data_IF_949152557116
#
_entry.id   IF_949152557116
#
_cell.length_a   1.000
_cell.length_b   1.000
_cell.length_c   1.000
_cell.angle_alpha   90.00
_cell.angle_beta   90.00
_cell.angle_gamma   90.00
#
_symmetry.space_group_name_H-M   'P 1'
#
loop_
_entity.id
_entity.type
_entity.pdbx_description
1 polymer ?
#
# COMPACT_ATOMS: atom_id res chain seq x y z
N UNK A 1 -4.71 9.79 -60.24
CA UNK A 1 -3.19 9.19 -60.42
C UNK A 1 -2.83 8.99 -58.88
N UNK A 2 -3.34 8.18 -58.35
CA UNK A 2 -2.22 6.92 -57.89
C UNK A 2 -1.87 7.15 -56.60
N UNK A 3 -2.19 5.94 -55.59
CA UNK A 3 -1.85 4.66 -55.12
C UNK A 3 -0.87 4.57 -53.99
N UNK A 4 -2.08 4.25 -52.78
CA UNK A 4 -1.30 2.64 -52.16
C UNK A 4 -0.11 2.97 -51.10
N UNK A 5 -0.25 2.22 -49.96
CA UNK A 5 -0.78 1.01 -49.90
C UNK A 5 -1.08 0.88 -47.91
N UNK A 6 -2.00 0.09 -47.46
CA UNK A 6 -2.26 -0.22 -46.45
C UNK A 6 -1.83 -1.55 -46.24
N UNK A 7 -1.21 -1.72 -45.33
CA UNK A 7 -1.07 -3.67 -45.19
C UNK A 7 -2.39 -3.67 -43.36
N UNK A 8 -3.18 -4.49 -43.81
CA UNK A 8 -4.27 -4.89 -42.83
C UNK A 8 -3.57 -6.51 -42.75
N UNK A 9 -3.38 -7.01 -42.10
CA UNK A 9 -3.19 -8.94 -42.31
C UNK A 9 -4.12 -9.49 -41.07
N UNK A 10 -5.33 -9.97 -41.63
CA UNK A 10 -6.62 -10.44 -40.88
C UNK A 10 -5.77 -11.97 -40.74
N UNK A 11 -6.13 -12.24 -39.82
CA UNK A 11 -6.64 -13.73 -39.42
C UNK A 11 -8.12 -14.15 -39.27
N UNK A 12 -8.68 -15.67 -39.41
CA UNK A 12 -10.13 -15.67 -39.75
C UNK A 12 -10.66 -16.68 -38.53
N UNK A 13 -11.58 -16.57 -37.84
CA UNK A 13 -12.19 -17.91 -36.89
C UNK A 13 -11.80 -17.83 -35.53
N UNK A 14 -13.28 -17.21 -34.81
CA UNK A 14 -13.45 -17.79 -33.97
C UNK A 14 -14.61 -16.79 -33.09
N UNK A 15 -15.53 -17.56 -32.83
CA UNK A 15 -16.94 -16.52 -32.48
C UNK A 15 -16.72 -15.57 -31.20
N UNK A 16 -17.10 -14.64 -31.40
CA UNK A 16 -17.47 -12.87 -30.37
C UNK A 16 -18.55 -13.98 -29.70
N UNK A 17 -18.45 -14.77 -28.42
CA UNK A 17 -19.50 -14.72 -27.54
C UNK A 17 -20.54 -12.96 -27.01
N UNK A 18 -21.48 -12.66 -27.60
CA UNK A 18 -21.71 -11.58 -26.99
C UNK A 18 -23.20 -11.68 -25.84
N UNK A 19 -23.21 -11.25 -25.20
CA UNK A 19 -23.92 -11.18 -24.24
C UNK A 19 -24.70 -9.56 -24.01
N UNK A 20 -26.28 -9.92 -23.91
CA UNK A 20 -27.03 -8.32 -24.63
C UNK A 20 -27.49 -7.44 -23.87
N UNK A 21 -27.25 -5.92 -23.87
CA UNK A 21 -27.79 -5.22 -23.39
C UNK A 21 -26.71 -3.97 -22.16
N UNK A 22 -25.56 -3.95 -22.81
CA UNK A 22 -24.68 -2.41 -22.45
C UNK A 22 -24.34 -1.64 -23.59
N UNK A 23 -24.58 -0.20 -24.36
CA UNK A 23 -23.94 0.75 -24.91
C UNK A 23 -22.79 1.23 -24.64
N UNK A 24 -21.43 0.59 -25.76
CA UNK A 24 -20.65 1.41 -25.71
C UNK A 24 -19.79 3.01 -25.44
N UNK A 25 -19.74 3.43 -24.27
CA UNK A 25 -19.20 4.57 -23.97
C UNK A 25 -18.02 5.00 -24.47
N UNK A 26 -17.34 5.27 -25.33
CA UNK A 26 -15.96 6.03 -25.77
C UNK A 26 -16.28 6.97 -24.34
N UNK A 27 -15.39 7.33 -23.20
CA UNK A 27 -15.14 8.70 -22.57
C UNK A 27 -13.75 9.19 -23.51
N UNK A 28 -13.67 10.27 -23.93
CA UNK A 28 -12.47 10.80 -24.78
C UNK A 28 -11.51 11.53 -23.82
N UNK A 29 -10.54 11.62 -24.08
CA UNK A 29 -9.43 12.63 -22.99
C UNK A 29 -8.49 11.75 -21.55
N UNK A 30 -7.95 11.16 -22.52
CA UNK A 30 -6.81 11.09 -20.86
C UNK A 30 -5.56 11.01 -21.86
N UNK A 31 -3.98 11.93 -21.54
CA UNK A 31 -3.01 11.81 -21.47
C UNK A 31 -2.61 10.57 -21.55
N UNK A 32 -1.44 9.85 -22.24
CA UNK A 32 -0.48 8.52 -22.36
C UNK A 32 0.28 9.24 -21.12
N UNK A 33 0.37 9.18 -19.60
CA UNK A 33 1.70 8.38 -19.07
C UNK A 33 3.24 8.05 -19.83
N UNK A 34 3.69 8.54 -20.61
CA UNK A 34 4.99 8.30 -20.97
C UNK A 34 6.15 7.71 -19.37
N UNK A 35 6.29 6.79 -19.38
CA UNK A 35 7.60 6.57 -18.31
C UNK A 35 8.73 7.23 -19.11
N UNK A 36 9.14 8.22 -18.48
CA UNK A 36 10.29 8.59 -19.32
C UNK A 36 11.35 7.52 -19.17
N UNK A 37 12.54 7.13 -19.85
CA UNK A 37 13.23 6.14 -20.44
C UNK A 37 14.70 5.94 -19.24
N UNK A 38 14.61 4.99 -19.01
CA UNK A 38 16.00 4.09 -18.48
C UNK A 38 16.68 4.11 -20.04
N UNK A 39 18.30 4.59 -19.23
CA UNK A 39 19.18 4.14 -19.83
C UNK A 39 19.48 2.89 -20.08
N UNK A 40 19.70 1.68 -20.52
CA UNK A 40 19.97 0.35 -20.35
C UNK A 40 22.01 0.50 -19.76
N UNK A 41 21.76 0.14 -18.84
CA UNK A 41 22.81 0.54 -18.10
C UNK A 41 23.33 -0.95 -17.49
N UNK A 42 24.40 -2.11 -18.25
CA UNK A 42 24.44 -3.43 -18.25
C UNK A 42 25.48 -3.18 -16.89
N UNK A 43 24.09 -4.08 -15.60
CA UNK A 43 25.14 -3.90 -14.30
C UNK A 43 26.01 -5.34 -14.64
N UNK A 44 27.11 -4.92 -14.26
CA UNK A 44 28.38 -5.93 -13.90
C UNK A 44 27.87 -7.34 -12.92
N UNK A 45 28.47 -8.59 -13.51
CA UNK A 45 28.34 -9.76 -12.79
C UNK A 45 28.82 -9.79 -11.83
N UNK A 46 28.17 -9.73 -10.35
CA UNK A 46 29.07 -9.86 -9.29
C UNK A 46 29.74 -10.95 -8.67
N UNK A 47 30.68 -11.06 -9.16
CA UNK A 47 31.75 -11.89 -8.99
C UNK A 47 31.57 -11.62 -7.75
N UNK A 48 31.87 -12.84 -6.48
CA UNK A 48 32.39 -12.78 -5.21
C UNK A 48 33.81 -12.75 -5.15
N UNK A 49 34.57 -11.85 -4.20
CA UNK A 49 36.34 -12.06 -4.09
C UNK A 49 36.16 -13.48 -3.03
N UNK A 50 37.07 -14.52 -3.44
CA UNK A 50 37.75 -15.49 -2.46
C UNK A 50 38.66 -15.03 -1.44
N UNK A 51 38.30 -15.66 -0.41
CA UNK A 51 39.15 -15.79 0.54
C UNK A 51 40.57 -14.84 0.60
N UNK A 52 40.63 -13.60 1.50
CA UNK A 52 41.96 -13.77 1.83
C UNK A 52 41.53 -12.84 3.43
N UNK A 53 42.92 -13.12 4.50
CA UNK A 53 42.75 -13.14 6.26
C UNK A 53 43.10 -12.31 6.54
N UNK A 54 42.51 -12.14 7.90
CA UNK A 54 42.83 -11.03 8.78
C UNK A 54 42.88 -9.77 8.98
N UNK A 55 42.61 -8.87 9.95
CA UNK A 55 42.23 -7.58 11.08
C UNK A 55 42.23 -6.29 10.86
N UNK A 56 41.89 -6.31 11.81
CA UNK A 56 41.15 -5.55 12.48
C UNK A 56 39.28 -5.21 12.69
N UNK A 57 38.97 -5.24 14.06
CA UNK A 57 37.84 -4.89 14.59
C UNK A 57 37.81 -3.58 14.48
N UNK A 58 37.06 -2.87 14.81
CA UNK A 58 35.68 -1.82 15.55
C UNK A 58 35.32 -1.02 14.02
N UNK A 59 33.90 -0.46 14.68
CA UNK A 59 32.77 -0.68 15.87
C UNK A 59 31.73 0.16 15.08
N UNK A 60 30.83 -0.76 14.60
CA UNK A 60 28.83 0.26 14.69
C UNK A 60 27.54 -0.72 14.88
N UNK A 61 27.81 -1.14 15.83
CA UNK A 61 26.89 -1.70 16.41
C UNK A 61 26.32 -1.25 17.94
N UNK A 62 24.80 -0.87 17.24
CA UNK A 62 23.90 -0.80 18.61
C UNK A 62 23.33 0.06 18.14
N UNK A 63 21.31 0.37 17.79
CA UNK A 63 20.57 -0.68 18.83
C UNK A 63 19.49 -1.37 18.43
N UNK A 64 19.50 -2.70 18.42
CA UNK A 64 18.30 -2.92 18.81
C UNK A 64 18.48 -4.30 20.06
N UNK A 65 18.25 -3.59 21.37
CA UNK A 65 18.36 -4.20 23.00
C UNK A 65 16.85 -4.36 22.82
N UNK A 66 16.87 -6.04 22.48
CA UNK A 66 14.98 -7.21 23.28
C UNK A 66 15.06 -8.41 22.24
N UNK A 67 16.13 -8.74 21.41
CA UNK A 67 15.68 -9.54 21.03
C UNK A 67 17.05 -10.68 20.95
N UNK A 68 17.47 -11.19 22.58
CA UNK A 68 18.61 -12.31 22.56
C UNK A 68 17.92 -13.64 22.50
N UNK A 69 18.31 -14.06 21.29
CA UNK A 69 18.60 -15.96 21.33
C UNK A 69 17.44 -16.78 20.93
N UNK A 70 17.52 -16.85 20.05
CA UNK A 70 17.22 -18.17 19.12
C UNK A 70 16.67 -18.34 17.65
N UNK A 71 16.03 -17.40 17.02
CA UNK A 71 16.20 -17.20 15.79
C UNK A 71 17.29 -17.75 14.56
N UNK A 72 18.36 -16.91 14.89
CA UNK A 72 19.64 -17.16 14.08
C UNK A 72 20.59 -18.49 13.51
N UNK A 73 19.90 -19.80 14.47
CA UNK A 73 20.61 -21.03 14.33
C UNK A 73 19.55 -21.90 13.22
N UNK A 74 18.42 -21.19 12.23
CA UNK A 74 17.62 -22.06 11.80
C UNK A 74 17.87 -21.61 9.47
N UNK A 75 18.47 -20.74 9.67
CA UNK A 75 18.32 -19.86 8.42
C UNK A 75 19.76 -20.45 7.89
N UNK A 76 20.85 -20.48 8.50
CA UNK A 76 22.27 -21.04 8.20
C UNK A 76 22.69 -22.71 7.51
N UNK A 77 21.69 -23.41 7.56
CA UNK A 77 21.48 -24.59 7.02
C UNK A 77 20.88 -24.95 5.57
N UNK A 78 20.40 -24.00 5.06
CA UNK A 78 19.65 -23.98 3.87
C UNK A 78 20.51 -24.01 2.08
N UNK A 79 22.17 -23.38 2.35
CA UNK A 79 23.34 -23.19 1.36
C UNK A 79 24.16 -24.02 1.65
N UNK A 80 24.40 -25.61 2.11
CA UNK A 80 25.67 -26.55 2.13
C UNK A 80 24.94 -27.57 0.68
N UNK A 81 25.99 -27.06 0.03
CA UNK A 81 25.44 -27.73 -1.45
C UNK A 81 25.86 -29.12 -1.88
N UNK A 82 26.05 -30.13 -0.12
CA UNK A 82 26.52 -31.16 -0.13
C UNK A 82 25.31 -32.59 0.86
N UNK A 83 24.23 -31.22 1.43
CA UNK A 83 22.97 -32.54 2.08
C UNK A 83 22.45 -33.23 1.48
N UNK A 84 21.54 -34.05 2.10
CA UNK A 84 20.96 -35.26 1.39
C UNK A 84 19.84 -34.91 0.68
N UNK A 85 19.21 -34.64 -0.61
CA UNK A 85 18.16 -34.35 -0.93
C UNK A 85 16.69 -34.94 -0.49
N UNK A 86 16.46 -35.72 -0.13
CA UNK A 86 15.15 -36.15 0.78
C UNK A 86 14.65 -35.67 1.47
N UNK A 87 15.47 -35.36 2.79
CA UNK A 87 15.05 -34.64 3.60
C UNK A 87 14.23 -32.82 3.38
N UNK A 88 14.58 -32.63 2.54
CA UNK A 88 14.24 -30.99 2.25
C UNK A 88 12.70 -31.19 1.68
N UNK A 89 12.81 -32.09 0.61
CA UNK A 89 11.69 -32.48 -0.14
C UNK A 89 10.25 -32.64 0.55
N UNK A 90 10.10 -33.87 1.88
CA UNK A 90 9.64 -34.16 2.56
C UNK A 90 8.63 -33.55 3.51
N UNK A 91 9.99 -32.22 3.96
CA UNK A 91 9.56 -31.11 4.69
C UNK A 91 8.97 -30.18 3.77
N UNK A 92 8.95 -29.57 2.73
CA UNK A 92 8.35 -29.03 1.84
C UNK A 92 7.00 -29.68 1.84
N UNK A 93 7.32 -30.63 1.21
CA UNK A 93 5.48 -31.13 0.77
C UNK A 93 4.74 -31.45 2.18
N UNK A 94 4.92 -31.74 2.86
CA UNK A 94 4.70 -31.51 4.59
C UNK A 94 3.82 -29.99 4.42
N UNK A 95 5.12 -29.00 4.57
CA UNK A 95 4.30 -27.83 4.57
C UNK A 95 3.20 -27.41 3.14
N UNK A 96 3.45 -27.74 2.18
CA UNK A 96 2.78 -27.84 1.28
C UNK A 96 1.06 -28.21 1.67
N UNK A 97 0.91 -29.46 1.89
CA UNK A 97 0.11 -30.24 2.36
C UNK A 97 -0.64 -29.43 3.46
N UNK A 98 -0.42 -28.89 4.42
CA UNK A 98 -0.79 -28.35 5.78
C UNK A 98 -1.28 -27.24 5.35
N UNK A 99 -0.84 -26.37 4.07
CA UNK A 99 -1.15 -25.17 3.42
C UNK A 99 -2.67 -25.42 2.55
N UNK A 100 -2.45 -26.38 1.86
CA UNK A 100 -3.38 -26.68 0.97
C UNK A 100 -5.07 -26.96 2.33
N UNK A 101 -4.42 -27.87 3.29
CA UNK A 101 -5.54 -27.94 4.25
C UNK A 101 -6.57 -26.67 4.73
N UNK A 102 -5.46 -25.53 5.03
CA UNK A 102 -5.81 -24.36 5.62
C UNK A 102 -6.73 -23.77 5.20
N UNK A 103 -6.19 -23.75 3.55
CA UNK A 103 -7.61 -23.14 2.42
C UNK A 103 -8.62 -23.83 2.69
N UNK A 104 -8.73 -25.27 2.36
CA UNK A 104 -9.85 -26.10 2.18
C UNK A 104 -10.67 -25.82 3.44
N UNK A 105 -10.38 -25.46 4.97
CA UNK A 105 -10.94 -25.78 6.43
C UNK A 105 -11.50 -23.69 5.80
N UNK A 106 -10.78 -22.86 5.20
CA UNK A 106 -11.32 -22.14 5.59
C UNK A 106 -12.24 -21.53 4.24
N UNK A 107 -12.21 -22.36 3.06
CA UNK A 107 -13.40 -22.67 2.00
C UNK A 107 -14.60 -23.51 2.63
N UNK A 108 -14.76 -23.84 3.25
CA UNK A 108 -15.96 -24.83 4.27
C UNK A 108 -16.49 -23.81 5.34
N UNK A 109 -15.55 -22.90 6.30
CA UNK A 109 -16.10 -21.82 6.69
C UNK A 109 -16.93 -20.97 6.59
N UNK A 110 -16.26 -20.63 5.05
CA UNK A 110 -17.13 -19.47 4.15
C UNK A 110 -18.39 -20.00 3.62
N UNK A 111 -18.52 -21.20 2.93
CA UNK A 111 -19.93 -22.36 2.60
C UNK A 111 -20.53 -22.30 4.03
N UNK A 112 -20.08 -22.13 5.33
CA UNK A 112 -20.92 -22.71 6.24
C UNK A 112 -21.27 -21.25 6.55
N UNK A 113 -20.50 -20.33 6.54
CA UNK A 113 -21.89 -19.03 7.09
C UNK A 113 -21.95 -18.62 5.71
N UNK A 114 -21.77 -18.66 4.32
CA UNK A 114 -23.12 -18.34 3.42
C UNK A 114 -24.18 -19.14 3.50
N UNK A 115 -24.73 -20.40 4.14
CA UNK A 115 -25.72 -20.79 4.26
C UNK A 115 -26.47 -20.42 5.48
N UNK A 116 -25.45 -20.38 6.52
CA UNK A 116 -26.14 -19.28 7.43
C UNK A 116 -26.24 -18.61 7.98
N UNK A 117 -26.05 -17.79 6.72
CA UNK A 117 -26.03 -16.05 6.57
C UNK A 117 -25.54 -15.12 7.81
N UNK A 118 -24.19 -15.80 8.52
CA UNK A 118 -23.56 -15.38 9.28
C UNK A 118 -22.52 -14.25 8.78
N UNK A 119 -22.14 -13.33 9.18
CA UNK A 119 -20.89 -12.36 8.77
C UNK A 119 -19.58 -12.79 9.70
N UNK A 120 -18.38 -12.35 8.41
CA UNK A 120 -17.01 -13.36 8.82
C UNK A 120 -16.35 -12.31 9.13
N UNK A 121 -15.70 -11.95 10.07
CA UNK A 121 -14.76 -10.93 10.12
C UNK A 121 -13.01 -11.51 9.65
N UNK A 122 -12.71 -11.23 8.77
CA UNK A 122 -11.52 -11.12 7.92
C UNK A 122 -10.32 -10.52 9.18
N UNK A 123 -9.37 -11.13 9.22
CA UNK A 123 -8.60 -10.59 10.36
C UNK A 123 -7.00 -10.94 10.22
N UNK A 124 -5.96 -10.42 9.85
CA UNK A 124 -4.48 -10.39 9.83
C UNK A 124 -3.85 -10.28 10.96
N UNK A 125 -3.10 -9.40 11.78
CA UNK A 125 -2.83 -8.47 12.45
C UNK A 125 -3.58 -7.97 13.65
N UNK A 126 -4.86 -7.23 12.91
CA UNK A 126 -5.74 -6.62 13.92
C UNK A 126 -5.29 -5.05 14.28
N UNK A 127 -4.15 -4.93 13.75
CA UNK A 127 -3.01 -3.34 14.02
C UNK A 127 -3.86 -2.36 13.19
N UNK A 128 -4.93 -2.48 12.81
CA UNK A 128 -5.82 -1.17 11.92
C UNK A 128 -7.64 -1.80 12.10
N UNK A 129 -7.86 -2.90 13.48
CA UNK A 129 -9.36 -2.47 13.73
C UNK A 129 -10.06 -1.10 13.73
N UNK A 130 -9.48 -0.25 14.39
CA UNK A 130 -9.80 1.09 14.09
C UNK A 130 -10.50 1.87 12.87
N UNK A 131 -9.40 1.25 12.05
CA UNK A 131 -9.81 1.97 10.42
C UNK A 131 -11.16 1.37 9.90
N UNK A 132 -12.13 2.16 9.29
CA UNK A 132 -13.18 2.08 8.76
C UNK A 132 -14.32 1.85 9.32
N UNK A 133 -15.37 1.48 9.37
CA UNK A 133 -16.78 1.41 9.80
C UNK A 133 -16.95 0.31 10.95
N UNK A 134 -17.78 -0.70 11.05
CA UNK A 134 -18.12 -1.29 12.48
C UNK A 134 -17.04 -2.34 12.42
N UNK A 135 -16.76 -3.59 13.49
CA UNK A 135 -16.37 -4.48 13.29
C UNK A 135 -17.38 -6.05 13.50
N UNK A 136 -18.04 -6.05 12.28
CA UNK A 136 -19.04 -7.66 12.43
C UNK A 136 -18.72 -8.71 12.41
N UNK A 137 -18.98 -9.60 12.90
CA UNK A 137 -19.31 -11.35 12.61
C UNK A 137 -18.04 -11.85 13.34
N UNK A 138 -17.72 -13.14 13.26
CA UNK A 138 -16.74 -14.02 13.53
C UNK A 138 -15.49 -13.94 12.84
N UNK A 139 -14.60 -13.75 13.91
CA UNK A 139 -13.11 -13.67 13.29
C UNK A 139 -13.04 -14.84 12.23
N UNK A 140 -12.36 -14.89 10.97
CA UNK A 140 -11.43 -15.45 10.25
C UNK A 140 -10.21 -14.89 10.38
N UNK A 141 -9.11 -15.47 11.21
CA UNK A 141 -8.09 -15.29 11.30
C UNK A 141 -7.15 -15.77 10.65
N UNK A 142 -6.26 -15.02 9.66
CA UNK A 142 -5.55 -15.22 8.61
C UNK A 142 -3.82 -15.07 8.60
N UNK A 143 -3.61 -15.29 9.69
CA UNK A 143 -2.11 -15.40 10.48
C UNK A 143 -1.66 -16.77 10.00
N UNK A 144 -2.58 -17.77 10.21
CA UNK A 144 -1.67 -18.92 10.10
C UNK A 144 -0.79 -19.32 8.63
N UNK A 145 -1.49 -18.58 7.75
CA UNK A 145 -1.53 -18.89 6.21
C UNK A 145 -0.31 -17.65 5.96
N UNK A 146 0.72 -18.07 6.23
CA UNK A 146 2.49 -17.32 6.35
C UNK A 146 3.43 -17.57 5.54
N UNK A 147 4.50 -16.60 5.00
CA UNK A 147 5.86 -16.77 4.06
C UNK A 147 5.37 -16.42 3.22
N UNK A 148 7.15 -16.33 2.78
CA UNK A 148 7.08 -15.28 0.88
C UNK A 148 6.95 -17.05 0.33
N UNK A 149 6.09 -16.98 -0.95
CA UNK A 149 5.89 -18.13 -1.70
C UNK A 149 7.09 -17.81 -2.98
N UNK A 150 7.47 -16.80 -3.56
CA UNK A 150 8.71 -16.35 -4.06
C UNK A 150 9.03 -14.79 -4.20
N UNK A 151 10.15 -14.58 -4.26
CA UNK A 151 10.91 -13.76 -4.45
C UNK A 151 11.96 -13.99 -5.72
N UNK A 152 11.39 -13.15 -6.54
CA UNK A 152 12.96 -12.90 -7.18
C UNK A 152 13.30 -10.97 -7.29
N UNK A 153 14.44 -10.74 -6.71
CA UNK A 153 14.98 -9.67 -6.75
C UNK A 153 15.86 -9.11 -8.23
N UNK A 154 15.44 -9.98 -9.31
CA UNK A 154 16.11 -9.24 -10.66
C UNK A 154 14.91 -8.70 -10.70
N UNK A 155 13.83 -9.29 -11.17
CA UNK A 155 12.18 -8.89 -11.39
C UNK A 155 11.85 -7.60 -10.53
N UNK A 156 12.38 -7.61 -9.32
CA UNK A 156 11.36 -6.29 -8.21
C UNK A 156 9.83 -7.17 -7.93
N UNK A 157 10.19 -8.13 -7.97
CA UNK A 157 8.68 -8.89 -7.66
C UNK A 157 8.99 -10.27 -6.44
N UNK A 158 8.00 -9.84 -5.78
CA UNK A 158 7.62 -11.20 -4.50
C UNK A 158 5.94 -11.14 -4.52
N UNK A 159 6.01 -12.25 -4.20
CA UNK A 159 4.79 -13.10 -4.23
C UNK A 159 4.73 -13.75 -2.36
N UNK A 160 3.91 -13.15 -1.59
CA UNK A 160 3.72 -13.69 -0.40
C UNK A 160 2.33 -14.10 0.41
N UNK A 161 2.09 -14.77 1.16
CA UNK A 161 0.76 -14.98 1.88
C UNK A 161 0.64 -14.19 2.87
N UNK A 162 -0.62 -13.53 2.81
CA UNK A 162 -1.35 -12.52 3.21
C UNK A 162 -1.40 -12.67 4.95
N UNK A 163 -0.68 -13.74 5.23
CA UNK A 163 -0.72 -13.42 6.92
C UNK A 163 0.46 -13.53 7.43
N UNK A 164 1.43 -12.89 6.66
CA UNK A 164 2.81 -12.88 6.79
C UNK A 164 3.13 -11.71 7.38
N UNK A 165 3.53 -11.61 8.55
CA UNK A 165 4.50 -9.99 9.03
C UNK A 165 4.67 -9.43 8.02
N UNK A 166 4.43 -8.17 8.13
CA UNK A 166 5.01 -6.85 7.14
C UNK A 166 6.45 -6.93 7.39
N UNK A 167 7.19 -6.73 8.36
CA UNK A 167 8.13 -6.92 9.04
C UNK A 167 9.19 -8.05 8.32
N UNK A 168 8.60 -8.91 8.25
CA UNK A 168 9.31 -9.95 7.50
C UNK A 168 9.21 -9.87 6.12
N UNK A 169 8.32 -9.50 5.28
CA UNK A 169 8.65 -8.77 4.40
C UNK A 169 9.87 -8.22 4.12
N UNK A 170 9.71 -6.26 4.90
CA UNK A 170 10.94 -5.70 4.66
C UNK A 170 12.04 -6.02 5.03
N UNK A 171 12.38 -6.95 5.84
CA UNK A 171 13.37 -7.45 6.19
C UNK A 171 14.25 -8.06 4.93
N UNK A 172 13.50 -9.34 4.35
CA UNK A 172 13.77 -9.93 3.23
C UNK A 172 14.13 -8.77 2.18
N UNK A 173 13.33 -7.90 2.19
CA UNK A 173 13.58 -7.11 0.75
C UNK A 173 14.76 -6.15 1.25
N UNK A 174 15.18 -5.89 2.61
CA UNK A 174 16.49 -4.79 2.52
C UNK A 174 17.15 -5.58 2.74
N UNK A 175 17.56 -7.29 3.01
CA UNK A 175 18.69 -7.91 2.41
C UNK A 175 19.32 -7.83 1.35
N UNK A 176 18.34 -7.67 -0.11
CA UNK A 176 18.37 -7.53 -1.58
C UNK A 176 18.63 -5.88 -1.41
N UNK A 177 18.78 -5.34 -1.02
CA UNK A 177 18.70 -3.31 -0.94
C UNK A 177 17.58 -3.07 -1.43
N UNK A 178 16.23 -3.49 -1.04
CA UNK A 178 14.81 -3.29 -1.59
C UNK A 178 14.03 -3.11 -0.64
N UNK A 179 12.59 -2.03 -0.80
CA UNK A 179 11.72 -1.58 -0.06
C UNK A 179 10.39 -1.56 -0.42
N UNK A 180 9.57 -1.85 0.16
CA UNK A 180 8.01 -1.56 -0.40
C UNK A 180 8.00 -0.21 -0.51
N UNK A 181 7.38 -0.24 -1.87
CA UNK A 181 7.12 1.13 -2.49
C UNK A 181 6.69 2.58 -2.03
N UNK A 182 5.32 2.19 -1.39
CA UNK A 182 4.34 3.01 -0.23
C UNK A 182 4.22 2.90 0.71
N UNK A 183 5.79 2.66 1.32
CA UNK A 183 5.89 2.54 3.03
C UNK A 183 4.42 2.13 3.95
N UNK A 184 4.40 1.34 4.24
CA UNK A 184 3.09 0.67 4.67
C UNK A 184 3.06 0.86 6.17
N UNK A 185 1.91 1.68 6.76
CA UNK A 185 1.89 2.34 7.65
C UNK A 185 1.68 0.78 9.10
N UNK A 186 2.59 0.47 9.95
CA UNK A 186 2.52 -0.77 10.44
C UNK A 186 0.94 -0.99 11.67
N UNK A 187 1.12 0.42 12.54
CA UNK A 187 0.19 0.57 13.51
C UNK A 187 0.08 -0.78 14.66
N UNK A 188 1.18 -1.26 14.65
CA UNK A 188 1.74 -2.04 16.08
C UNK A 188 2.34 -3.61 15.27
N UNK A 189 3.39 -3.98 15.84
CA UNK A 189 4.26 -5.19 15.43
C UNK A 189 3.13 -6.30 14.93
N UNK A 190 2.63 -6.66 14.60
CA UNK A 190 1.33 -7.66 13.99
C UNK A 190 0.88 -7.39 12.42
N UNK A 191 1.13 -5.71 12.41
CA UNK A 191 0.51 -5.91 10.95
C UNK A 191 1.20 -6.84 10.29
N UNK A 192 0.36 -7.63 8.82
CA UNK A 192 0.48 -8.15 7.58
C UNK A 192 0.29 -7.65 6.69
N UNK A 193 0.91 -8.24 5.42
CA UNK A 193 0.91 -7.62 4.13
C UNK A 193 -0.05 -7.65 3.66
N UNK A 194 -1.20 -8.80 4.00
CA UNK A 194 -2.74 -8.65 3.37
C UNK A 194 -3.55 -7.80 3.92
N UNK A 195 -3.35 -7.20 5.86
CA UNK A 195 -3.64 -5.95 5.90
C UNK A 195 -3.19 -4.96 5.64
N UNK A 196 -2.16 -4.40 5.10
CA UNK A 196 -1.21 -3.39 4.71
C UNK A 196 -1.89 -3.45 3.14
N UNK A 197 -2.52 -3.85 2.38
CA UNK A 197 -3.06 -3.78 1.38
C UNK A 197 -4.45 -3.99 1.50
N UNK A 198 -5.34 -4.67 2.42
CA UNK A 198 -7.11 -4.29 2.11
C UNK A 198 -7.08 -3.35 2.61
N UNK A 199 -6.21 -2.40 3.90
CA UNK A 199 -6.28 -1.37 4.26
C UNK A 199 -6.18 0.02 3.14
N UNK A 200 -5.47 -0.36 2.00
CA UNK A 200 -5.21 0.64 1.13
C UNK A 200 -4.01 1.71 1.73
N UNK A 201 -3.48 1.80 3.07
CA UNK A 201 -2.78 2.89 3.92
C UNK A 201 -1.40 2.89 3.36
N UNK A 202 -0.72 3.99 2.89
CA UNK A 202 0.14 4.02 2.55
C UNK A 202 0.97 5.15 3.46
N UNK A 203 2.31 5.79 3.41
CA UNK A 203 3.36 6.37 4.15
C UNK A 203 3.56 7.54 3.02
N UNK A 204 4.59 8.07 3.66
CA UNK A 204 5.11 9.67 3.13
C UNK A 204 5.41 9.36 1.77
N UNK A 205 6.30 8.94 1.31
CA UNK A 205 6.45 8.23 0.31
C UNK A 205 5.13 7.88 -1.46
N UNK A 206 3.91 8.06 -0.73
CA UNK A 206 2.88 7.68 -2.01
C UNK A 206 2.89 8.92 -2.97
N UNK A 207 2.96 9.71 -2.89
CA UNK A 207 2.92 10.59 -3.92
C UNK A 207 4.20 10.83 -4.81
N UNK A 208 5.56 10.94 -4.31
CA UNK A 208 6.01 10.35 -5.61
C UNK A 208 6.21 8.92 -6.37
N UNK A 209 5.93 7.69 -5.49
CA UNK A 209 6.08 6.60 -6.04
C UNK A 209 4.86 5.77 -6.27
N UNK A 210 3.24 6.15 -5.35
CA UNK A 210 1.96 5.35 -5.84
C UNK A 210 1.58 4.79 -4.56
N UNK A 211 0.42 4.36 -4.60
CA UNK A 211 -0.55 3.63 -3.54
C UNK A 211 -0.42 2.21 -3.83
N UNK A 212 -0.38 1.32 -2.86
CA UNK A 212 -0.37 0.06 -2.48
C UNK A 212 -1.01 -0.77 -4.03
N UNK A 213 -2.20 -0.06 -4.31
CA UNK A 213 -2.75 -0.54 -5.99
C UNK A 213 -2.28 -0.35 -7.01
N UNK A 214 -0.85 0.69 -7.08
CA UNK A 214 -0.52 0.84 -7.99
C UNK A 214 0.54 -0.54 -8.66
N UNK A 215 1.11 -0.99 -7.15
CA UNK A 215 1.99 -2.37 -6.83
C UNK A 215 1.51 -3.54 -6.71
N UNK A 216 -0.31 -3.84 -7.30
CA UNK A 216 -0.26 -4.51 -7.71
C UNK A 216 -0.33 -5.67 -8.58
N UNK A 217 0.40 -6.98 -8.84
CA UNK A 217 0.67 -7.35 -9.99
C UNK A 217 -0.44 -8.78 -10.10
N UNK A 218 -0.98 -9.04 -9.04
CA UNK A 218 -1.79 -10.74 -8.55
C UNK A 218 -2.09 -10.48 -7.63
N UNK A 219 -3.18 -11.41 -7.45
CA UNK A 219 -3.69 -11.66 -5.91
C UNK A 219 -4.70 -13.18 -6.51
N UNK A 220 -4.33 -14.45 -5.25
CA UNK A 220 -5.10 -15.21 -5.13
C UNK A 220 -6.22 -15.24 -3.66
N UNK A 221 -7.41 -15.26 -4.13
CA UNK A 221 -8.23 -15.15 -2.97
C UNK A 221 -9.58 -16.19 -3.26
N UNK A 222 -10.17 -16.05 -2.13
CA UNK A 222 -11.46 -16.82 -1.63
C UNK A 222 -12.83 -16.13 -1.79
N UNK A 223 -13.72 -16.37 -2.66
CA UNK A 223 -14.83 -15.79 -2.92
C UNK A 223 -15.78 -16.32 -1.74
N UNK A 224 -16.80 -15.32 -1.88
CA UNK A 224 -17.95 -15.67 -0.49
C UNK A 224 -18.86 -16.83 -1.12
N UNK A 225 -18.48 -17.42 -1.78
CA UNK A 225 -18.87 -19.17 -1.83
C UNK A 225 -17.87 -20.05 -1.89
N UNK A 226 -16.45 -19.66 -1.32
CA UNK A 226 -15.53 -20.47 -1.08
C UNK A 226 -14.83 -21.32 -2.17
N UNK A 227 -14.98 -20.63 -3.54
CA UNK A 227 -13.97 -21.09 -4.25
C UNK A 227 -12.66 -19.87 -4.56
N UNK A 228 -12.05 -20.54 -4.92
CA UNK A 228 -10.23 -19.73 -5.17
C UNK A 228 -10.08 -19.66 -6.43
N UNK A 229 -10.14 -18.07 -6.38
CA UNK A 229 -9.95 -17.06 -7.76
C UNK A 229 -8.39 -16.49 -8.06
N UNK A 230 -8.22 -16.72 -9.21
CA UNK A 230 -6.45 -16.18 -9.48
C UNK A 230 -6.76 -15.13 -10.25
N UNK A 231 -5.98 -14.06 -9.69
CA UNK A 231 -6.19 -12.65 -10.91
C UNK A 231 -5.11 -12.19 -10.62
N UNK A 232 -4.56 -11.51 -12.15
CA UNK A 232 -3.21 -11.49 -12.43
C UNK A 232 -2.03 -12.13 -12.46
N UNK A 233 -0.65 -11.82 -12.33
CA UNK A 233 0.00 -12.74 -13.20
C UNK A 233 1.68 -12.20 -13.25
N UNK A 234 2.70 -12.63 -13.08
CA UNK A 234 3.73 -12.07 -13.08
C UNK A 234 4.24 -11.96 -15.28
N UNK A 235 3.21 -11.72 -15.82
CA UNK A 235 3.33 -11.83 -17.16
C UNK A 235 3.43 -10.35 -17.73
N UNK A 236 3.62 -10.01 -18.27
CA UNK A 236 4.21 -8.71 -19.44
C UNK A 236 2.82 -8.17 -20.09
N UNK A 237 1.84 -9.02 -20.35
CA UNK A 237 0.68 -9.08 -21.25
C UNK A 237 -0.12 -9.23 -20.50
N UNK A 238 -1.04 -8.21 -19.70
CA UNK A 238 -2.72 -8.74 -18.83
C UNK A 238 -3.46 -7.99 -19.54
N UNK A 239 -3.65 -8.09 -20.65
CA UNK A 239 -4.19 -7.17 -21.94
C UNK A 239 -5.88 -7.52 -21.87
N UNK A 240 -6.43 -8.83 -21.11
CA UNK A 240 -7.75 -9.30 -21.03
C UNK A 240 -8.27 -8.91 -19.42
N UNK A 241 -9.38 -8.21 -19.45
CA UNK A 241 -10.09 -8.42 -18.05
C UNK A 241 -10.30 -6.97 -16.70
N UNK A 242 -10.83 -6.61 -16.53
CA UNK A 242 -10.88 -6.28 -14.92
C UNK A 242 -9.55 -6.41 -13.96
N UNK A 243 -9.39 -5.09 -13.92
CA UNK A 243 -7.86 -5.51 -12.36
C UNK A 243 -8.65 -5.70 -11.55
N UNK A 244 -8.54 -6.71 -11.07
CA UNK A 244 -9.33 -7.25 -9.79
C UNK A 244 -8.00 -7.31 -8.89
N UNK A 245 -7.13 -7.10 -9.32
CA UNK A 245 -5.85 -7.35 -8.40
C UNK A 245 -5.94 -5.77 -7.45
N UNK A 246 -5.86 -4.75 -8.39
CA UNK A 246 -5.81 -3.22 -7.49
C UNK A 246 -7.22 -2.96 -7.24
N UNK A 247 -8.14 -3.73 -7.16
CA UNK A 247 -9.53 -3.55 -6.59
C UNK A 247 -9.26 -3.82 -5.37
N UNK A 248 -8.39 -5.29 -4.70
CA UNK A 248 -8.47 -5.38 -3.69
C UNK A 248 -7.84 -5.17 -2.64
N UNK A 249 -6.87 -3.52 -3.06
CA UNK A 249 -6.27 -2.58 -2.51
C UNK A 249 -7.36 -1.51 -2.03
N UNK A 250 -7.67 -1.54 -0.13
CA UNK A 250 -8.44 -0.45 0.04
C UNK A 250 -10.33 -1.29 0.40
N UNK A 251 -10.21 -2.04 -0.08
CA UNK A 251 -11.29 -3.03 -0.08
C UNK A 251 -11.41 -3.29 0.97
N UNK A 252 -10.44 -3.74 2.20
CA UNK A 252 -11.35 -3.57 3.73
C UNK A 252 -11.68 -5.27 3.76
N UNK A 253 -11.51 -6.15 3.06
CA UNK A 253 -11.99 -7.56 2.92
C UNK A 253 -13.35 -7.77 2.59
N UNK A 254 -14.09 -6.64 2.16
CA UNK A 254 -15.19 -6.97 1.94
C UNK A 254 -15.54 -7.54 0.65
N UNK A 255 -14.67 -7.94 -0.33
CA UNK A 255 -14.26 -8.65 -1.62
C UNK A 255 -13.89 -10.38 -1.41
N UNK A 256 -13.63 -10.37 -0.52
CA UNK A 256 -12.62 -12.08 -0.10
C UNK A 256 -11.69 -11.95 0.45
N UNK A 257 -11.30 -13.46 0.58
CA UNK A 257 -10.32 -13.45 1.76
C UNK A 257 -9.13 -13.74 0.71
N UNK A 258 -7.88 -12.65 0.54
CA UNK A 258 -6.33 -13.04 -0.16
C UNK A 258 -6.00 -13.86 0.84
N UNK A 259 -5.23 -14.54 -0.14
CA UNK A 259 -4.78 -15.72 0.30
C UNK A 259 -2.94 -15.30 -0.06
N UNK A 260 -3.20 -14.93 -1.18
CA UNK A 260 -1.43 -14.24 -1.43
C UNK A 260 -1.86 -13.12 -2.62
N UNK A 261 -0.89 -12.63 -2.36
CA UNK A 261 -0.72 -11.00 -3.01
C UNK A 261 0.95 -11.21 -3.63
N UNK A 262 1.07 -10.96 -4.83
CA UNK A 262 1.72 -10.60 -5.77
C UNK A 262 2.51 -8.94 -6.15
N UNK A 263 3.07 -8.31 -5.68
CA UNK A 263 3.29 -7.11 -5.66
C UNK A 263 4.94 -6.98 -5.99
N UNK A 264 4.94 -5.35 -7.17
CA UNK A 264 6.29 -4.68 -7.55
C UNK A 264 7.04 -3.87 -5.71
N UNK A 265 8.21 -4.49 -6.16
CA UNK A 265 8.91 -3.70 -5.49
C UNK A 265 10.15 -2.71 -5.98
N UNK A 266 10.85 -2.02 -5.13
CA UNK A 266 11.68 -0.90 -5.48
C UNK A 266 13.02 -1.25 -5.21
N UNK A 267 14.03 -0.53 -5.68
CA UNK A 267 15.54 -0.24 -5.25
C UNK A 267 15.49 0.54 -3.83
N UNK A 268 16.04 0.39 -2.90
CA UNK A 268 16.60 1.47 -1.81
C UNK A 268 16.95 2.54 -2.73
N UNK A 269 16.65 3.71 -2.01
CA UNK A 269 17.33 4.53 -2.63
C UNK A 269 18.72 4.97 -2.29
N UNK A 270 20.10 5.13 -3.47
CA UNK A 270 21.05 5.28 -2.96
C UNK A 270 21.46 6.17 -1.60
N UNK A 271 21.15 7.20 -1.77
CA UNK A 271 20.87 8.51 -0.36
C UNK A 271 19.88 9.22 -0.04
N UNK A 272 19.44 9.25 0.96
CA UNK A 272 18.22 10.18 1.21
C UNK A 272 18.85 11.52 2.48
N UNK A 273 18.31 12.47 2.34
CA UNK A 273 18.51 13.98 2.82
C UNK A 273 17.21 14.44 3.29
N UNK A 274 16.75 14.84 4.56
CA UNK A 274 16.17 15.84 4.86
C UNK A 274 16.21 17.47 5.04
N UNK A 275 15.58 18.15 4.34
CA UNK A 275 15.32 19.77 4.56
C UNK A 275 14.73 19.99 5.40
N UNK A 276 14.36 20.85 6.02
CA UNK A 276 13.90 21.82 6.87
C UNK A 276 13.57 23.30 6.58
N UNK A 277 12.79 23.88 6.42
CA UNK A 277 12.06 25.13 5.50
C UNK A 277 11.25 25.94 6.91
N UNK A 278 11.39 27.26 7.32
CA UNK A 278 10.05 27.76 7.83
C UNK A 278 9.53 28.69 7.06
N UNK A 279 7.99 28.58 6.52
CA UNK A 279 7.40 29.03 6.06
C UNK A 279 5.89 28.93 6.68
N UNK A 280 4.76 29.82 5.86
CA UNK A 280 3.33 29.38 6.44
C UNK A 280 2.72 28.38 5.23
N UNK A 281 1.75 28.21 5.98
CA UNK A 281 0.67 27.11 4.80
C UNK A 281 0.97 27.76 3.36
N UNK A 282 0.30 28.86 3.19
CA UNK A 282 0.33 29.41 1.75
C UNK A 282 1.85 29.24 0.91
N UNK A 283 2.32 29.51 1.80
CA UNK A 283 4.13 29.98 0.96
C UNK A 283 4.64 28.11 1.14
N UNK A 284 4.43 27.02 2.02
CA UNK A 284 4.53 25.53 1.88
C UNK A 284 3.54 24.94 0.44
N UNK A 285 2.52 25.12 0.18
CA UNK A 285 1.37 25.15 -0.74
C UNK A 285 2.17 25.60 -2.35
N UNK A 286 2.61 26.71 -2.16
CA UNK A 286 3.06 27.45 -3.73
C UNK A 286 4.39 26.69 -3.62
N UNK A 287 5.08 26.48 -2.88
CA UNK A 287 6.75 26.12 -3.16
C UNK A 287 6.53 24.63 -3.49
N UNK A 288 5.82 23.77 -2.60
CA UNK A 288 5.60 22.22 -2.94
C UNK A 288 5.39 21.97 -4.36
N UNK A 289 4.25 23.31 -5.42
CA UNK A 289 4.00 22.55 -6.57
C UNK A 289 4.60 23.22 -7.64
N UNK A 290 5.63 24.53 -6.95
CA UNK A 290 7.05 25.49 -7.89
C UNK A 290 7.93 23.80 -8.36
N UNK A 291 8.35 23.55 -6.70
CA UNK A 291 9.57 22.26 -6.94
C UNK A 291 8.87 20.74 -7.97
N UNK A 292 7.73 20.29 -7.50
CA UNK A 292 7.07 19.36 -8.36
C UNK A 292 7.22 19.38 -9.68
N UNK A 293 7.29 20.65 -9.81
CA UNK A 293 7.59 20.99 -11.92
C UNK A 293 8.82 21.28 -11.92
N UNK A 294 9.88 20.44 -11.30
CA UNK A 294 11.38 20.34 -11.39
C UNK A 294 11.71 19.17 -11.01
N UNK A 295 12.89 18.50 -11.93
CA UNK A 295 13.46 17.46 -11.71
C UNK A 295 14.37 17.26 -10.72
N UNK A 296 13.77 17.40 -9.45
CA UNK A 296 14.25 17.22 -8.14
C UNK A 296 13.39 15.96 -7.61
N UNK A 297 14.79 15.20 -7.04
CA UNK A 297 14.02 14.00 -6.40
C UNK A 297 13.22 13.70 -4.85
N UNK A 298 12.32 14.78 -5.10
CA UNK A 298 11.25 14.70 -4.31
C UNK A 298 10.62 13.48 -3.62
N UNK A 299 10.79 12.38 -2.36
CA UNK A 299 10.28 11.51 -2.11
C UNK A 299 9.08 11.55 -0.96
N UNK A 300 9.21 12.98 -0.10
CA UNK A 300 8.31 12.72 0.48
C UNK A 300 8.30 14.24 0.98
N UNK A 301 7.08 14.72 1.66
CA UNK A 301 6.67 16.05 2.19
C UNK A 301 6.26 16.14 3.12
N UNK A 302 6.39 17.10 4.38
CA UNK A 302 5.11 17.36 5.07
C UNK A 302 5.31 18.31 5.77
N UNK A 303 4.08 19.70 5.97
CA UNK A 303 4.00 20.51 6.28
C UNK A 303 3.09 20.55 7.79
N UNK A 304 3.58 21.30 8.73
CA UNK A 304 3.03 21.38 10.21
C UNK A 304 3.56 22.63 10.98
N UNK A 305 2.68 23.49 11.55
CA UNK A 305 3.52 24.66 12.68
C UNK A 305 4.87 25.06 12.09
N UNK A 306 4.22 26.31 10.85
CA UNK A 306 4.76 27.04 10.38
C UNK A 306 6.14 26.38 9.50
N UNK A 307 6.53 24.78 9.93
CA UNK A 307 7.41 24.24 9.06
C UNK A 307 7.27 23.02 8.15
N UNK A 308 7.54 23.51 6.82
CA UNK A 308 8.27 22.24 5.76
C UNK A 308 9.06 21.41 5.63
N UNK A 309 8.85 20.32 6.27
CA UNK A 309 10.18 18.98 5.54
C UNK A 309 10.03 18.43 4.53
N UNK A 310 11.21 18.41 3.82
CA UNK A 310 11.16 17.56 2.59
C UNK A 310 11.82 16.09 2.83
N UNK A 311 11.66 15.63 1.86
CA UNK A 311 12.50 14.36 2.02
C UNK A 311 13.32 13.86 0.43
N UNK A 312 14.41 14.12 0.05
CA UNK A 312 14.98 13.75 -1.31
C UNK A 312 15.41 12.60 -0.90
N UNK A 313 14.87 11.79 -2.10
CA UNK A 313 15.82 10.51 -2.37
C UNK A 313 16.18 9.90 -3.96
N UNK A 314 17.65 9.50 -3.67
CA UNK A 314 18.06 8.78 -5.03
C UNK A 314 19.23 9.11 -5.22
N UNK A 315 19.99 9.20 -6.31
CA UNK A 315 21.06 8.94 -6.18
C UNK A 315 21.72 10.21 -5.84
N UNK A 316 23.20 9.74 -5.19
CA UNK A 316 23.97 11.09 -4.53
C UNK A 316 24.18 12.49 -5.24
N UNK A 317 24.62 12.56 -6.38
CA UNK A 317 24.49 13.29 -7.17
C UNK A 317 23.69 14.11 -7.33
N UNK A 318 22.33 13.89 -8.09
CA UNK A 318 20.98 14.16 -7.82
C UNK A 318 20.50 14.81 -6.80
N UNK A 319 20.82 14.11 -5.63
CA UNK A 319 20.27 14.54 -4.12
C UNK A 319 21.25 15.55 -3.31
N UNK A 320 22.46 15.53 -3.78
CA UNK A 320 23.04 16.89 -4.01
C UNK A 320 23.09 17.82 -4.66
N UNK A 321 22.87 17.76 -5.63
CA UNK A 321 22.27 19.19 -6.66
C UNK A 321 21.04 19.52 -6.02
N UNK A 322 19.94 18.73 -5.68
CA UNK A 322 18.73 19.49 -5.23
C UNK A 322 18.81 20.46 -3.97
N UNK A 323 19.90 19.26 -2.90
CA UNK A 323 20.21 19.99 -1.71
C UNK A 323 20.04 21.39 -1.77
N UNK A 324 21.78 21.55 -2.87
CA UNK A 324 21.85 22.82 -2.79
C UNK A 324 21.17 23.76 -3.73
N UNK A 325 20.28 23.70 -4.66
CA UNK A 325 19.48 24.06 -5.22
C UNK A 325 18.11 24.86 -4.58
N UNK A 326 17.69 23.64 -3.59
CA UNK A 326 16.27 24.31 -2.54
C UNK A 326 16.61 24.96 -1.55
N UNK A 327 17.68 24.80 -0.97
CA UNK A 327 18.50 25.42 0.28
C UNK A 327 17.42 24.34 1.62
N UNK A 328 17.49 25.39 2.64
CA UNK A 328 16.70 25.03 3.85
C UNK A 328 18.07 24.26 4.68
N UNK A 329 17.75 23.74 6.04
CA UNK A 329 18.01 23.23 7.13
C UNK A 329 18.09 21.74 6.53
N UNK A 330 19.47 21.81 6.75
CA UNK A 330 19.58 19.73 6.66
C UNK A 330 19.20 19.27 8.08
N UNK A 331 18.05 17.98 8.32
CA UNK A 331 18.36 17.42 9.48
C UNK A 331 19.13 16.65 9.22
N UNK A 332 19.43 16.25 10.77
CA UNK A 332 20.26 14.94 11.17
C UNK A 332 19.61 13.62 10.76
N UNK A 333 20.62 13.02 10.07
CA UNK A 333 20.27 11.11 9.51
C UNK A 333 18.60 10.86 10.92
N UNK A 334 18.99 10.84 12.23
CA UNK A 334 18.46 10.27 13.00
C UNK A 334 17.16 10.67 13.66
N UNK A 335 17.28 12.41 13.18
CA UNK A 335 16.25 12.97 13.69
C UNK A 335 15.20 12.96 12.34
N UNK A 336 16.02 12.79 11.30
CA UNK A 336 14.73 12.61 10.09
C UNK A 336 14.22 11.24 9.81
N UNK A 337 14.65 10.39 10.51
CA UNK A 337 14.41 9.01 9.82
C UNK A 337 13.10 9.06 11.23
N UNK A 338 13.54 9.23 12.62
CA UNK A 338 12.47 9.38 13.50
C UNK A 338 11.15 10.33 12.92
N UNK A 339 11.09 11.48 12.80
CA UNK A 339 10.72 12.02 11.77
C UNK A 339 9.58 11.69 10.65
N UNK A 340 9.98 10.75 9.95
CA UNK A 340 9.21 10.00 8.80
C UNK A 340 8.45 8.99 8.69
N UNK A 341 9.09 8.23 10.41
CA UNK A 341 8.62 7.16 10.92
C UNK A 341 7.43 7.34 11.35
N UNK A 342 7.30 8.71 12.30
CA UNK A 342 6.55 9.31 13.28
C UNK A 342 5.64 9.68 12.28
N UNK A 343 5.33 10.12 10.96
CA UNK A 343 4.19 10.41 10.49
C UNK A 343 3.86 9.02 9.44
N UNK A 344 4.91 8.45 9.45
CA UNK A 344 4.12 6.88 8.69
C UNK A 344 3.55 6.18 9.93
N UNK A 345 3.75 5.80 11.29
CA UNK A 345 3.25 5.54 12.11
C UNK A 345 1.65 6.25 12.67
N UNK A 346 1.82 7.66 12.64
CA UNK A 346 1.20 8.67 13.66
C UNK A 346 1.71 8.46 15.00
N UNK A 347 2.64 8.67 15.37
CA UNK A 347 3.13 9.04 16.30
C UNK A 347 3.86 10.39 16.35
N UNK A 348 3.79 11.19 15.00
CA UNK A 348 4.08 12.30 15.73
C UNK A 348 3.07 13.37 16.56
N UNK A 349 4.07 14.40 17.04
CA UNK A 349 3.14 15.13 17.96
C UNK A 349 1.86 15.99 17.63
N UNK A 350 2.09 16.04 16.27
CA UNK A 350 0.44 16.26 15.44
C UNK A 350 -0.61 15.28 16.32
N UNK A 351 -0.12 14.03 15.58
CA UNK A 351 -1.19 13.06 15.86
C UNK A 351 -1.99 12.70 17.52
N UNK A 352 -0.66 13.04 17.98
CA UNK A 352 -0.99 13.15 19.30
C UNK A 352 -1.89 13.79 20.19
N UNK A 353 -2.04 15.24 19.72
CA UNK A 353 -2.84 16.93 20.39
C UNK A 353 -4.55 16.33 19.44
N UNK A 354 -5.03 14.81 19.51
CA UNK A 354 -6.53 14.56 19.47
C UNK A 354 -7.06 14.74 20.71
N UNK A 355 -7.78 15.77 20.82
CA UNK A 355 -8.28 15.94 22.02
C UNK A 355 -9.85 15.35 22.60
N UNK A 356 -10.30 14.89 23.60
CA UNK A 356 -12.27 14.78 23.86
C UNK A 356 -12.48 15.63 22.61
N UNK A 357 -13.75 15.31 22.00
CA UNK A 357 -14.57 15.25 21.63
C UNK A 357 -14.00 15.70 19.84
N UNK A 358 -12.97 15.44 20.04
CA UNK A 358 -12.30 16.05 18.58
C UNK A 358 -12.17 14.40 17.42
N UNK A 359 -11.86 14.43 16.10
CA UNK A 359 -11.84 13.61 15.30
C UNK A 359 -10.59 14.21 14.19
N UNK A 360 -9.70 13.23 14.05
CA UNK A 360 -8.77 13.20 13.14
C UNK A 360 -9.11 13.06 11.56
N UNK A 361 -9.50 13.43 10.57
CA UNK A 361 -10.00 14.01 9.36
C UNK A 361 -8.73 13.95 7.92
N UNK A 362 -9.02 12.92 7.12
CA UNK A 362 -7.78 12.89 6.46
C UNK A 362 -8.69 13.45 4.63
N UNK A 363 -8.42 14.66 4.37
CA UNK A 363 -8.63 15.35 2.87
C UNK A 363 -7.91 14.81 1.71
N UNK A 364 -8.51 14.94 0.94
CA UNK A 364 -7.90 14.20 -0.15
C UNK A 364 -8.34 15.72 -0.94
N UNK A 365 -7.63 16.89 -1.24
CA UNK A 365 -7.92 17.87 -1.58
C UNK A 365 -6.54 17.89 -3.04
N UNK A 366 -6.85 18.09 -4.33
CA UNK A 366 -6.05 18.93 -5.87
C UNK A 366 -4.78 19.50 -4.51
N UNK A 367 -3.19 18.99 -5.54
CA UNK A 367 -1.72 19.86 -4.82
C UNK A 367 -2.11 20.94 -4.30
N UNK A 368 -2.75 22.03 -5.27
CA UNK A 368 -2.62 23.44 -5.37
C UNK A 368 -3.90 24.24 -4.79
N UNK A 369 -4.20 23.37 -3.70
CA UNK A 369 -5.77 23.93 -3.00
C UNK A 369 -4.58 24.75 -1.79
N UNK A 370 -5.15 26.04 -2.37
CA UNK A 370 -5.17 26.93 -0.79
C UNK A 370 -5.20 26.59 0.27
N UNK A 371 -4.61 26.90 1.92
CA UNK A 371 -4.67 26.14 3.09
C UNK A 371 -6.09 26.81 3.35
N UNK A 372 -7.01 25.68 3.55
CA UNK A 372 -8.54 25.77 4.42
C UNK A 372 -7.99 27.06 5.63
N UNK A 373 -8.61 27.65 5.97
CA UNK A 373 -9.12 28.66 6.81
C UNK A 373 -9.78 28.45 8.04
N UNK A 374 -9.77 26.81 8.67
CA UNK A 374 -10.62 26.30 9.22
C UNK A 374 -10.61 25.95 10.59
N UNK A 375 -11.02 26.04 11.80
CA UNK A 375 -10.16 25.50 13.54
C UNK A 375 -10.14 24.70 13.36
N UNK A 376 -9.16 24.42 14.29
CA UNK A 376 -8.11 23.08 14.40
C UNK A 376 -6.94 23.21 14.09
N UNK A 377 -6.01 21.71 14.53
CA UNK A 377 -4.89 21.91 13.96
C UNK A 377 -4.83 21.28 12.73
N UNK A 378 -4.05 21.61 11.76
CA UNK A 378 -3.90 21.50 10.38
C UNK A 378 -2.31 20.70 10.47
N UNK A 379 -2.13 19.54 9.33
CA UNK A 379 -0.74 18.91 9.23
C UNK A 379 -1.40 18.75 7.24
N UNK A 380 -0.38 19.19 6.16
CA UNK A 380 0.18 18.99 4.66
C UNK A 380 0.58 17.63 4.52
N UNK A 381 0.72 17.00 4.07
CA UNK A 381 1.70 15.89 3.19
C UNK A 381 1.30 15.80 1.34
N UNK A 382 2.25 14.84 1.15
CA UNK A 382 1.86 14.38 -0.36
C UNK A 382 1.80 15.48 -1.40
N UNK A 383 3.12 16.55 -1.18
CA UNK A 383 3.19 18.17 -2.22
C UNK A 383 1.84 18.38 -1.81
N UNK A 384 1.11 18.39 -0.31
CA UNK A 384 -0.21 19.35 -0.37
C UNK A 384 -1.04 18.91 -0.82
N UNK A 385 -1.26 17.35 -1.10
CA UNK A 385 -2.59 17.10 -1.70
C UNK A 385 -3.17 16.42 -0.77
N UNK A 386 -2.64 15.72 0.51
CA UNK A 386 -3.13 15.25 1.58
C UNK A 386 -3.32 16.17 2.88
N UNK A 387 -4.55 16.36 3.70
CA UNK A 387 -4.44 17.26 4.73
C UNK A 387 -4.91 16.22 5.88
N UNK A 388 -3.83 16.89 6.86
CA UNK A 388 -4.90 15.70 8.25
C UNK A 388 -5.79 17.39 8.46
N UNK A 389 -6.78 16.74 9.73
CA UNK A 389 -7.55 18.02 9.80
C UNK A 389 -8.20 17.65 11.31
N UNK A 390 -7.56 17.84 12.56
CA UNK A 390 -7.99 17.50 13.89
C UNK A 390 -8.85 18.77 14.46
N UNK A 391 -10.28 18.25 14.37
CA UNK A 391 -11.40 19.35 14.72
C UNK A 391 -12.71 18.43 15.60
N UNK A 392 -13.58 19.44 16.10
CA UNK A 392 -14.59 18.97 16.82
C UNK A 392 -15.91 19.03 15.92
N UNK A 393 -15.76 19.95 14.78
CA UNK A 393 -16.26 20.24 13.70
C UNK A 393 -17.42 18.82 13.30
N UNK A 394 -18.08 18.66 12.89
CA UNK A 394 -19.22 17.72 12.86
C UNK A 394 -18.85 17.35 11.21
N UNK A 395 -19.88 15.89 11.05
CA UNK A 395 -18.99 15.16 9.42
C UNK A 395 -19.21 15.92 7.95
N UNK A 396 -20.60 16.57 8.80
CA UNK A 396 -21.45 17.43 7.70
C UNK A 396 -20.21 18.89 7.04
N UNK A 397 -20.07 19.45 7.95
CA UNK A 397 -19.09 20.49 7.67
C UNK A 397 -17.73 20.43 7.53
N UNK A 398 -17.14 19.06 8.09
CA UNK A 398 -15.61 18.60 7.07
C UNK A 398 -16.25 18.21 5.72
N UNK A 399 -16.86 17.70 5.61
CA UNK A 399 -17.01 16.95 4.02
C UNK A 399 -17.20 18.42 3.05
N UNK A 400 -18.40 19.05 3.53
CA UNK A 400 -18.85 20.14 2.70
C UNK A 400 -17.71 20.84 2.01
N UNK A 401 -16.78 21.23 3.38
CA UNK A 401 -15.68 21.77 3.29
C UNK A 401 -14.09 21.41 2.32
N UNK A 402 -14.33 20.30 2.62
CA UNK A 402 -13.33 19.26 1.67
C UNK A 402 -14.28 19.40 0.37
N UNK A 403 -14.92 19.50 0.39
CA UNK A 403 -16.12 19.42 -1.27
C UNK A 403 -15.88 20.67 -2.05
N UNK A 404 -16.37 21.93 -1.38
CA UNK A 404 -16.12 23.05 -1.86
C UNK A 404 -14.39 23.36 -2.49
N UNK A 405 -13.49 22.57 -1.67
CA UNK A 405 -11.83 22.62 -2.22
C UNK A 405 -11.92 21.91 -3.27
N UNK A 406 -13.03 20.62 -4.34
CA UNK A 406 -12.59 19.69 -5.21
C UNK A 406 -12.20 18.74 -4.57
N UNK A 407 -12.21 18.31 -3.66
CA UNK A 407 -11.99 16.74 -2.50
C UNK A 407 -13.13 15.98 -1.99
N UNK A 408 -12.50 15.12 -0.53
CA UNK A 408 -13.16 14.18 -0.05
C UNK A 408 -12.53 14.23 1.05
N UNK A 409 -13.59 13.59 2.19
CA UNK A 409 -12.74 13.87 3.70
C UNK A 409 -13.00 11.83 4.09
N UNK A 410 -12.31 11.45 5.04
CA UNK A 410 -12.13 10.50 5.57
C UNK A 410 -11.96 10.27 6.77
N UNK A 411 -13.20 10.22 7.69
CA UNK A 411 -12.88 10.24 9.21
C UNK A 411 -11.82 9.07 9.50
N UNK A 412 -10.45 9.48 9.72
CA UNK A 412 -9.52 8.44 10.15
C UNK A 412 -9.40 8.00 11.49
N UNK A 413 -9.70 8.80 12.35
CA UNK A 413 -9.62 8.62 13.57
C UNK A 413 -10.39 9.02 14.58
N UNK A 414 -10.82 9.48 15.80
CA UNK A 414 -11.38 9.60 16.74
C UNK A 414 -12.18 9.57 17.43
N UNK A 415 -11.95 10.29 18.64
CA UNK A 415 -12.11 10.37 20.24
C UNK A 415 -12.88 9.40 20.19
N UNK A 416 -13.42 8.80 21.35
CA UNK A 416 -14.23 8.03 22.35
C UNK A 416 -15.64 9.03 22.54
N UNK A 417 -15.65 9.99 22.65
CA UNK A 417 -17.29 11.04 22.42
C UNK A 417 -17.45 11.97 21.30
N UNK A 418 -16.53 11.36 20.13
CA UNK A 418 -16.78 12.19 18.92
C UNK A 418 -18.22 11.32 18.28
N UNK A 419 -18.98 11.69 17.86
CA UNK A 419 -20.03 11.52 16.99
C UNK A 419 -19.67 11.17 15.92
N UNK A 420 -19.52 9.48 15.41
CA UNK A 420 -19.80 8.87 14.43
C UNK A 420 -20.76 8.31 13.42
N UNK A 421 -22.23 8.49 13.54
CA UNK A 421 -22.82 8.41 12.75
C UNK A 421 -23.20 8.56 11.64
N UNK A 422 -22.32 9.87 11.26
CA UNK A 422 -22.50 9.82 10.01
C UNK A 422 -21.47 9.09 8.73
N UNK A 423 -20.65 8.22 9.80
CA UNK A 423 -19.36 7.31 8.81
C UNK A 423 -18.51 7.77 8.89
N UNK A 424 -17.81 6.32 8.55
CA UNK A 424 -16.15 6.68 8.23
C UNK A 424 -15.84 7.74 6.73
N UNK A 425 -16.31 6.95 5.69
CA UNK A 425 -16.20 7.32 4.76
C UNK A 425 -17.09 8.68 3.80
N UNK A 426 -16.88 9.05 2.62
CA UNK A 426 -17.57 10.17 2.22
C UNK A 426 -18.56 9.42 1.61
N UNK A 427 -19.99 9.80 1.50
CA UNK A 427 -21.06 8.66 0.62
C UNK A 427 -20.52 9.07 -0.73
N UNK A 428 -21.22 7.60 -1.32
CA UNK A 428 -21.09 7.84 -2.81
C UNK A 428 -22.10 8.45 -3.75
N UNK A 429 -22.20 8.90 -4.70
CA UNK A 429 -23.14 9.10 -5.64
C UNK A 429 -23.77 7.38 -6.24
N UNK A 430 -24.97 7.77 -6.20
CA UNK A 430 -25.75 6.22 -6.48
C UNK A 430 -24.85 5.26 -7.76
N UNK A 431 -25.06 6.22 -8.48
CA UNK A 431 -23.94 4.91 -9.72
C UNK A 431 -22.58 4.86 -9.19
N UNK A 432 -21.52 4.93 -8.52
CA UNK A 432 -20.44 4.17 -7.85
C UNK A 432 -20.95 3.20 -7.28
N UNK A 433 -22.28 4.01 -6.25
CA UNK A 433 -22.76 2.97 -5.20
C UNK A 433 -23.48 1.63 -5.76
N UNK A 434 -23.73 1.32 -6.98
CA UNK A 434 -24.66 0.44 -7.73
C UNK A 434 -23.57 -0.16 -7.83
N UNK A 435 -22.48 0.45 -8.52
CA UNK A 435 -21.04 -0.60 -8.97
C UNK A 435 -20.78 -1.43 -7.78
N UNK A 436 -20.05 -1.04 -6.43
CA UNK A 436 -20.03 -1.25 -5.21
C UNK A 436 -21.22 -2.95 -4.63
N UNK A 437 -22.49 -2.05 -5.10
CA UNK A 437 -23.05 -3.54 -4.44
C UNK A 437 -22.70 -4.79 -6.12
N UNK A 438 -22.86 -4.15 -7.12
CA UNK A 438 -22.28 -5.30 -7.91
C UNK A 438 -21.32 -6.02 -7.87
N UNK A 439 -20.30 -5.43 -7.63
CA UNK A 439 -19.02 -6.10 -7.41
C UNK A 439 -19.48 -7.31 -5.93
N UNK A 440 -19.83 -6.35 -4.81
CA UNK A 440 -20.21 -7.07 -3.71
C UNK A 440 -21.07 -8.33 -3.76
N UNK A 441 -22.02 -8.26 -5.14
CA UNK A 441 -22.96 -9.42 -5.41
C UNK A 441 -22.40 -10.74 -6.01
N UNK A 442 -21.00 -10.19 -6.86
CA UNK A 442 -20.52 -11.18 -7.91
C UNK A 442 -19.45 -11.59 -6.68
N UNK A 443 -18.63 -10.94 -5.99
CA UNK A 443 -17.66 -11.55 -5.15
C UNK A 443 -18.27 -12.32 -3.77
N UNK A 444 -18.93 -11.92 -3.30
CA UNK A 444 -19.78 -12.29 -2.17
C UNK A 444 -21.20 -12.18 -2.25
N UNK A 445 -21.92 -12.92 -2.86
CA UNK A 445 -23.62 -12.90 -2.97
C UNK A 445 -24.13 -13.27 -1.47
N UNK A 446 -23.89 -13.95 -0.63
CA UNK A 446 -24.56 -14.52 1.06
C UNK A 446 -23.79 -12.69 1.70
N UNK A 447 -22.75 -12.17 1.04
CA UNK A 447 -22.88 -11.01 2.05
C UNK A 447 -21.94 -11.11 2.87
N UNK A 448 -21.28 -12.33 3.44
CA UNK A 448 -20.41 -12.87 4.20
C UNK A 448 -19.67 -11.89 5.21
N UNK A 449 -18.57 -11.09 4.28
CA UNK A 449 -17.15 -11.19 4.40
C UNK A 449 -17.19 -9.04 4.55
N UNK A 450 -17.01 -8.51 6.24
CA UNK A 450 -16.26 -7.78 6.72
C UNK A 450 -17.88 -6.72 6.44
N UNK A 451 -18.90 -7.05 6.27
CA UNK A 451 -20.06 -6.43 6.30
C UNK A 451 -20.47 -5.35 7.02
N UNK A 452 -20.64 -4.12 6.19
CA UNK A 452 -20.72 -2.81 6.85
C UNK A 452 -19.07 -1.83 6.85
N UNK A 453 -17.96 -2.82 6.70
CA UNK A 453 -16.83 -2.35 6.72
C UNK A 453 -16.82 -0.74 6.22
N UNK A 454 -17.01 -1.09 4.68
CA UNK A 454 -16.80 0.22 3.80
C UNK A 454 -18.02 1.13 4.15
N UNK A 455 -19.20 0.49 3.47
CA UNK A 455 -20.41 1.02 3.62
C UNK A 455 -21.24 0.37 3.91
N UNK A 456 -22.65 1.00 5.09
CA UNK A 456 -23.10 0.55 5.91
C UNK A 456 -23.67 -0.86 5.00
N UNK A 457 -24.36 -0.14 3.22
CA UNK A 457 -25.49 -0.85 2.21
C UNK A 457 -24.30 -1.76 1.94
N UNK A 458 -23.39 -1.96 2.57
CA UNK A 458 -22.24 -3.41 1.59
C UNK A 458 -21.97 -4.54 2.43
#
# INVERSE_FOLDING_TARGET
MAAGLAWLARLPGLPLARLPGLPLARLPGFPACRLPGFPASRLAACRLPGRQSAGSRLAAASLCAGCNGEVSKGFAQLYDRNSPVESTERSTHRYAMEQDDIVADWAARIREAAANRQALRIRGGGTKDWYGQALDGEILDTRAYQGIVSYDPAELVVTARTGTPLCEIEAALGECGQMLPFEPPHFGRGATIGGAIATGLAGPRRASTGAPRDFMLGVTLLDGRGDVLRFGGQVVKNVAGYDVSRLMAGALGTLGLMLEVSIKVLPLPATEVTLKFDMNATDAVRKLNEWAGRPFPLSASAWRYDTLVLRLSGAQAAVKSAKTALGGEAVDAVEAERFWEGVREQSDPFFASLAPGHALWRLSLPSITEPLHLPGLQMMEWGGAQRWWITDADAQTVRMSAKQAGGHATLFRSSGSYDRSAGTFTPLPAPLMKIHRGLKAAFDPARVFNRGRLYSDL
#
